data_IF_541878814535
#
_entry.id   IF_541878814535
#
_cell.length_a   1.000
_cell.length_b   1.000
_cell.length_c   1.000
_cell.angle_alpha   90.00
_cell.angle_beta   90.00
_cell.angle_gamma   90.00
#
_symmetry.space_group_name_H-M   'P 1'
#
loop_
_entity.id
_entity.type
_entity.pdbx_description
1 polymer ?
#
# COMPACT_ATOMS: atom_id res chain seq x y z
N UNK A 1 15.71 2.62 -18.97
CA UNK A 1 16.30 3.76 -17.95
C UNK A 1 15.38 4.24 -17.15
N UNK A 2 14.97 3.35 -15.83
CA UNK A 2 14.22 4.24 -14.98
C UNK A 2 14.36 5.16 -14.61
N UNK A 3 13.78 6.91 -14.99
CA UNK A 3 14.27 7.84 -14.00
C UNK A 3 13.92 7.79 -12.35
N UNK A 4 14.80 6.74 -11.55
CA UNK A 4 15.29 7.37 -10.41
C UNK A 4 15.25 8.53 -9.41
N UNK A 5 14.25 8.94 -8.99
CA UNK A 5 14.21 10.25 -7.86
C UNK A 5 13.34 11.20 -8.47
N UNK A 6 11.86 11.26 -8.76
CA UNK A 6 11.47 11.93 -8.67
C UNK A 6 11.22 12.82 -6.56
N UNK A 7 11.36 13.99 -7.27
CA UNK A 7 11.28 14.81 -6.10
C UNK A 7 10.20 15.42 -5.69
N UNK A 8 9.66 15.03 -3.84
CA UNK A 8 8.24 15.04 -3.72
C UNK A 8 7.53 16.50 -4.17
N UNK A 9 8.33 17.51 -4.66
CA UNK A 9 7.56 18.47 -5.63
C UNK A 9 7.41 18.24 -7.20
N UNK A 10 8.26 16.89 -7.73
CA UNK A 10 7.46 16.44 -8.97
C UNK A 10 6.33 16.00 -9.21
N UNK A 11 6.08 14.97 -8.26
CA UNK A 11 4.93 14.29 -8.25
C UNK A 11 3.51 14.90 -8.12
N UNK A 12 3.40 15.68 -7.40
CA UNK A 12 2.78 16.92 -6.76
C UNK A 12 2.30 17.76 -7.99
N UNK A 13 0.75 17.52 -8.92
CA UNK A 13 0.09 18.48 -9.69
C UNK A 13 -0.56 19.62 -9.07
N UNK A 14 -0.62 19.56 -7.88
CA UNK A 14 -1.39 20.90 -7.11
C UNK A 14 -0.49 21.66 -6.10
N UNK A 15 -0.67 22.96 -5.92
CA UNK A 15 0.30 23.86 -5.38
C UNK A 15 0.63 23.30 -3.53
N UNK A 16 1.90 23.34 -3.12
CA UNK A 16 2.32 22.82 -1.98
C UNK A 16 2.08 23.22 -0.83
N UNK A 17 0.90 24.88 -0.12
CA UNK A 17 0.55 25.75 0.08
C UNK A 17 -0.49 24.49 1.07
N UNK A 18 -1.10 23.78 0.30
CA UNK A 18 -2.14 23.05 0.92
C UNK A 18 -1.96 21.56 1.28
N UNK A 19 -0.89 21.55 2.91
CA UNK A 19 -0.81 20.31 3.47
C UNK A 19 -1.98 19.77 4.09
N UNK A 20 -2.98 18.83 4.18
CA UNK A 20 -3.64 18.23 5.30
C UNK A 20 -2.96 17.29 6.25
N UNK A 21 -1.88 17.49 6.59
CA UNK A 21 -0.96 16.45 7.12
C UNK A 21 -1.75 17.05 8.69
N UNK A 22 -1.91 15.25 9.18
CA UNK A 22 -2.20 14.62 10.72
C UNK A 22 -0.52 15.27 11.15
N UNK A 23 -0.49 15.72 12.47
CA UNK A 23 0.50 15.78 13.12
C UNK A 23 0.74 14.71 13.65
N UNK A 24 2.07 14.17 12.87
CA UNK A 24 3.07 12.80 12.61
C UNK A 24 3.91 12.95 14.32
N UNK A 25 4.41 11.51 14.76
CA UNK A 25 5.29 11.62 15.76
C UNK A 25 6.74 11.83 14.57
N UNK A 26 7.75 12.28 15.51
CA UNK A 26 8.75 12.20 15.24
C UNK A 26 9.35 11.00 14.07
N UNK A 27 9.07 10.35 14.33
CA UNK A 27 9.72 9.00 14.01
C UNK A 27 8.43 7.99 12.96
N UNK A 28 7.09 8.76 13.09
CA UNK A 28 6.51 8.33 12.53
C UNK A 28 6.08 8.84 11.10
N UNK A 29 6.87 7.50 9.48
CA UNK A 29 7.12 8.14 8.84
C UNK A 29 6.02 8.37 7.03
N UNK A 30 5.12 7.37 7.30
CA UNK A 30 3.72 7.99 6.90
C UNK A 30 2.47 8.76 7.25
N UNK A 31 1.94 9.86 6.70
CA UNK A 31 1.27 10.49 7.82
C UNK A 31 -0.04 10.87 6.97
N UNK A 32 -1.40 10.83 7.46
CA UNK A 32 -2.72 10.80 7.00
C UNK A 32 -3.06 12.03 7.03
N UNK A 33 -4.55 12.31 6.28
CA UNK A 33 -4.78 13.77 6.29
C UNK A 33 -5.43 14.36 7.98
N UNK A 34 -5.57 14.67 7.83
CA UNK A 34 -6.45 15.18 9.48
C UNK A 34 -7.66 15.19 9.56
N UNK A 35 -8.59 14.84 8.36
CA UNK A 35 -9.56 15.29 7.80
C UNK A 35 -10.18 13.60 7.95
N UNK A 36 -9.29 12.70 7.74
CA UNK A 36 -9.38 11.36 7.60
C UNK A 36 -8.19 10.48 7.21
N UNK A 37 -8.41 9.33 7.75
CA UNK A 37 -7.12 8.33 7.88
C UNK A 37 -6.97 7.28 6.72
N UNK A 38 -7.75 7.54 5.78
CA UNK A 38 -7.76 6.58 4.39
C UNK A 38 -6.65 7.57 3.37
N UNK A 39 -6.49 9.32 3.45
CA UNK A 39 -6.11 9.74 2.51
C UNK A 39 -4.48 10.22 3.08
N UNK A 40 -3.72 9.99 2.41
CA UNK A 40 -2.45 10.67 2.37
C UNK A 40 -2.20 12.12 2.58
N UNK A 41 -2.02 12.47 3.80
CA UNK A 41 -2.21 13.99 3.79
C UNK A 41 -1.28 15.33 2.85
N UNK A 42 -0.46 14.36 2.63
CA UNK A 42 0.32 15.29 1.47
C UNK A 42 -0.41 15.62 -0.25
N UNK A 43 -0.85 14.38 -0.34
CA UNK A 43 -1.96 14.41 -1.74
C UNK A 43 -2.95 14.86 -1.71
N UNK A 44 -4.14 14.57 -0.25
CA UNK A 44 -5.29 14.96 -0.29
C UNK A 44 -5.69 15.84 0.31
N UNK A 45 -7.21 16.53 -0.18
CA UNK A 45 -7.05 18.29 -0.21
C UNK A 45 -8.58 17.99 0.55
N UNK A 46 -9.56 16.95 0.26
CA UNK A 46 -11.01 16.72 0.41
C UNK A 46 -10.92 15.51 0.97
N UNK A 47 -12.14 15.07 2.08
CA UNK A 47 -12.82 13.72 1.76
C UNK A 47 -13.50 13.29 0.59
N UNK A 48 -13.49 12.45 -0.65
CA UNK A 48 -14.39 12.06 -1.51
C UNK A 48 -15.78 11.67 -1.39
N UNK A 49 -16.52 11.92 -1.98
CA UNK A 49 -18.22 11.38 -2.19
C UNK A 49 -18.15 9.75 -2.13
N UNK A 50 -18.76 9.13 -1.46
CA UNK A 50 -19.02 7.49 -1.29
C UNK A 50 -18.53 6.99 -2.75
N UNK A 51 -19.67 7.21 -3.76
CA UNK A 51 -19.56 7.12 -5.25
C UNK A 51 -18.09 7.13 -6.11
N UNK A 52 -17.77 8.54 -5.94
CA UNK A 52 -16.39 8.65 -6.02
C UNK A 52 -15.00 8.30 -5.90
N UNK A 53 -15.22 7.46 -3.96
CA UNK A 53 -14.38 7.25 -3.42
C UNK A 53 -13.93 5.47 -3.91
N UNK A 54 -15.39 4.83 -4.40
CA UNK A 54 -15.80 3.55 -4.29
C UNK A 54 -14.67 3.54 -6.11
N UNK A 55 -14.84 4.69 -7.01
CA UNK A 55 -14.22 4.51 -8.05
C UNK A 55 -12.84 4.48 -8.14
N UNK A 56 -12.15 5.30 -7.10
CA UNK A 56 -11.11 5.50 -7.04
C UNK A 56 -10.27 4.31 -6.29
N UNK A 57 -11.32 3.09 -5.77
CA UNK A 57 -10.89 2.60 -4.85
C UNK A 57 -10.33 1.20 -5.83
N UNK A 58 -11.59 1.11 -6.76
CA UNK A 58 -11.42 0.21 -7.91
C UNK A 58 -9.90 0.45 -8.70
N UNK A 59 -9.96 1.51 -8.88
CA UNK A 59 -8.97 1.71 -9.74
C UNK A 59 -7.44 1.68 -9.11
N UNK A 60 -7.42 2.07 -7.84
CA UNK A 60 -6.04 1.65 -7.30
C UNK A 60 -5.88 0.17 -7.27
N UNK A 61 -6.97 -0.19 -7.00
CA UNK A 61 -6.90 -2.18 -7.15
C UNK A 61 -6.06 -2.61 -8.53
N UNK A 62 -6.95 -1.51 -9.35
CA UNK A 62 -6.87 -2.53 -10.39
C UNK A 62 -5.13 -1.83 -10.60
N UNK A 63 -4.80 -1.00 -11.00
CA UNK A 63 -3.65 -0.41 -11.35
C UNK A 63 -2.27 -0.58 -10.35
N UNK A 64 -2.46 -1.04 -8.94
CA UNK A 64 -1.80 -2.00 -7.84
C UNK A 64 -1.52 -3.47 -8.25
N UNK A 65 -2.45 -4.11 -8.97
CA UNK A 65 -2.64 -5.50 -8.95
C UNK A 65 -1.87 -5.72 -10.12
N UNK A 66 -1.97 -4.85 -11.45
CA UNK A 66 -1.50 -4.50 -13.02
C UNK A 66 0.23 -4.31 -12.66
N UNK A 67 0.31 -3.52 -11.75
CA UNK A 67 1.86 -2.96 -11.44
C UNK A 67 2.69 -4.15 -10.90
N UNK A 68 2.20 -5.15 -9.53
CA UNK A 68 2.34 -5.74 -9.39
C UNK A 68 2.73 -7.47 -10.25
N UNK A 69 2.02 -7.32 -10.94
CA UNK A 69 2.23 -8.29 -12.17
C UNK A 69 3.26 -8.24 -12.98
N UNK A 70 3.32 -6.91 -13.12
CA UNK A 70 4.30 -6.07 -14.07
C UNK A 70 5.47 -6.44 -14.04
N UNK A 71 5.93 -6.06 -12.59
CA UNK A 71 7.31 -5.87 -12.02
C UNK A 71 7.28 -7.12 -11.20
N UNK A 72 6.78 -8.57 -11.33
CA UNK A 72 7.15 -9.78 -10.96
C UNK A 72 7.02 -9.94 -9.28
N UNK A 73 6.14 -8.69 -8.72
CA UNK A 73 5.78 -8.96 -7.25
C UNK A 73 4.77 -9.98 -6.99
N UNK A 74 4.62 -11.29 -6.45
CA UNK A 74 3.72 -11.85 -5.41
C UNK A 74 3.24 -10.56 -4.26
N UNK A 75 1.97 -10.72 -4.55
CA UNK A 75 0.94 -10.13 -3.47
C UNK A 75 0.07 -10.72 -3.70
N UNK A 76 -0.71 -10.46 -2.04
CA UNK A 76 -2.61 -10.80 -2.23
C UNK A 76 -3.26 -10.00 -1.54
N UNK A 77 -4.16 -10.16 -1.50
CA UNK A 77 -5.46 -8.87 -0.89
C UNK A 77 -5.17 -9.81 0.68
N UNK A 78 -5.71 -8.83 1.62
CA UNK A 78 -6.02 -9.48 3.48
C UNK A 78 -7.12 -8.28 3.74
N UNK A 79 -7.69 -8.71 4.86
CA UNK A 79 -8.67 -8.41 5.66
C UNK A 79 -9.81 -8.43 5.08
N UNK A 80 -10.82 -7.22 4.75
CA UNK A 80 -12.53 -6.90 4.32
C UNK A 80 -11.75 -7.23 2.79
N UNK A 81 -10.58 -6.71 2.18
CA UNK A 81 -10.25 -6.73 0.74
C UNK A 81 -10.64 -8.27 0.22
N UNK A 82 -9.95 -9.37 1.10
CA UNK A 82 -10.30 -10.46 0.80
C UNK A 82 -11.91 -11.37 0.99
N UNK A 83 -12.04 -10.85 1.94
CA UNK A 83 -13.70 -11.23 2.17
C UNK A 83 -14.50 -10.63 1.33
N UNK A 84 -14.11 -9.39 0.59
CA UNK A 84 -14.92 -8.83 -0.06
C UNK A 84 -14.95 -9.61 -1.91
N UNK A 85 -13.71 -10.22 -2.01
CA UNK A 85 -13.65 -10.90 -3.10
C UNK A 85 -13.82 -12.13 -2.80
N UNK A 86 -14.21 -12.78 -1.34
CA UNK A 86 -14.99 -14.24 -1.10
C UNK A 86 -16.35 -14.48 -1.45
N UNK A 87 -17.22 -13.14 -1.09
CA UNK A 87 -18.14 -12.57 -1.65
C UNK A 87 -19.15 -12.79 -2.57
N UNK A 88 -18.09 -12.25 -4.01
CA UNK A 88 -18.73 -11.65 -4.77
C UNK A 88 -17.82 -10.91 -5.62
N UNK A 89 -16.58 -10.89 -5.49
CA UNK A 89 -15.32 -10.27 -6.03
C UNK A 89 -15.70 -8.73 -6.28
N UNK A 90 -15.91 -7.99 -4.72
CA UNK A 90 -16.21 -6.73 -4.65
C UNK A 90 -15.51 -6.47 -3.58
N UNK A 91 -15.42 -4.91 -3.96
CA UNK A 91 -14.61 -4.46 -2.04
C UNK A 91 -15.86 -4.21 -1.77
N UNK A 92 -15.78 -4.27 -0.28
CA UNK A 92 -17.18 -4.26 0.71
C UNK A 92 -17.71 -2.63 0.65
N UNK A 93 -18.81 -2.26 0.78
CA UNK A 93 -19.13 -1.01 0.38
C UNK A 93 -18.70 -0.30 2.20
N UNK A 94 -18.49 -0.86 3.01
CA UNK A 94 -18.15 -0.66 4.36
C UNK A 94 -16.82 -0.93 4.84
N UNK A 95 -16.22 -1.48 3.52
CA UNK A 95 -14.21 -1.26 4.13
C UNK A 95 -14.14 -0.40 3.54
N UNK A 96 -13.41 -0.07 4.55
CA UNK A 96 -12.35 1.55 4.56
C UNK A 96 -11.16 1.85 3.97
N UNK A 97 -10.36 0.54 4.03
CA UNK A 97 -9.00 0.57 3.67
C UNK A 97 -8.70 -0.81 2.92
N UNK A 98 -7.87 -0.66 1.55
CA UNK A 98 -7.67 -1.63 1.28
C UNK A 98 -6.13 -1.95 1.61
N UNK A 99 -5.87 -3.01 2.25
CA UNK A 99 -4.34 -3.39 2.20
C UNK A 99 -4.31 -4.49 1.43
N UNK A 100 -2.85 -4.97 1.42
CA UNK A 100 -1.80 -6.24 0.36
C UNK A 100 -0.76 -6.32 1.14
N UNK A 101 -0.88 -7.38 0.81
CA UNK A 101 0.51 -8.11 1.42
C UNK A 101 1.39 -8.73 0.66
N UNK A 102 2.82 -8.84 0.76
CA UNK A 102 3.76 -9.14 -0.06
C UNK A 102 5.08 -9.71 0.20
N UNK A 103 5.80 -10.59 0.07
CA UNK A 103 6.81 -11.26 0.47
C UNK A 103 8.23 -10.42 0.97
N UNK A 104 8.34 -10.80 1.67
CA UNK A 104 9.57 -10.25 2.59
C UNK A 104 11.04 -9.40 1.11
N UNK A 105 11.07 -10.73 0.83
CA UNK A 105 12.00 -10.51 -0.54
C UNK A 105 11.76 -8.97 -2.06
N UNK A 106 10.22 -9.29 -2.25
CA UNK A 106 9.83 -8.59 -3.03
C UNK A 106 9.58 -6.68 -1.87
N UNK A 107 9.66 -6.78 -1.10
CA UNK A 107 9.95 -5.60 -0.36
C UNK A 107 11.42 -4.49 -0.53
N UNK A 108 12.44 -5.52 -0.08
CA UNK A 108 13.67 -5.65 -0.18
C UNK A 108 14.19 -5.31 -2.41
N UNK A 109 13.18 -5.79 -3.26
CA UNK A 109 12.96 -5.55 -4.20
C UNK A 109 12.46 -4.55 -5.10
N UNK A 110 11.39 -4.08 -4.24
CA UNK A 110 11.19 -2.39 -4.88
C UNK A 110 11.69 -1.88 -4.10
N UNK A 111 12.10 -1.65 -2.82
CA UNK A 111 13.24 -0.56 -1.95
C UNK A 111 14.34 -0.19 -2.82
N UNK A 112 15.02 -1.35 -3.63
CA UNK A 112 16.16 -1.44 -4.09
C UNK A 112 16.15 -0.54 -5.85
N UNK A 113 15.03 -0.55 -6.05
CA UNK A 113 14.96 -0.33 -7.42
C UNK A 113 13.80 0.30 -8.04
N UNK A 114 12.67 0.48 -7.42
CA UNK A 114 11.64 1.00 -7.29
C UNK A 114 10.91 2.38 -6.04
N UNK A 115 11.33 2.32 -5.46
CA UNK A 115 11.39 3.11 -4.69
C UNK A 115 10.96 4.84 -5.26
N UNK A 116 10.21 5.28 -4.70
CA UNK A 116 9.75 6.77 -5.18
C UNK A 116 9.14 6.42 -6.61
N UNK A 117 8.86 5.79 -7.54
CA UNK A 117 8.84 5.80 -8.38
C UNK A 117 7.47 6.20 -9.02
N UNK A 118 7.17 6.54 -10.20
CA UNK A 118 5.70 7.20 -10.25
C UNK A 118 5.16 5.99 -11.39
N UNK A 119 4.01 5.86 -11.72
CA UNK A 119 3.24 4.89 -12.59
C UNK A 119 1.83 5.91 -13.40
N UNK A 120 2.01 6.04 -14.41
CA UNK A 120 0.79 6.48 -15.14
C UNK A 120 -0.32 5.29 -15.71
N UNK A 121 -1.14 5.52 -15.58
CA UNK A 121 -2.48 4.68 -15.58
C UNK A 121 -3.65 5.27 -16.76
N UNK A 122 -3.67 5.22 -17.82
CA UNK A 122 -5.41 5.33 -18.31
C UNK A 122 -6.12 3.99 -18.08
N UNK A 123 -7.37 4.24 -17.43
CA UNK A 123 -8.47 3.29 -17.59
C UNK A 123 -9.41 3.81 -17.95
N UNK A 124 -10.72 2.76 -17.53
CA UNK A 124 -12.35 3.22 -17.78
C UNK A 124 -12.64 4.14 -17.26
N UNK A 125 -12.20 4.22 -15.90
CA UNK A 125 -12.22 5.28 -15.00
C UNK A 125 -11.96 6.85 -14.98
N UNK A 126 -10.66 6.26 -15.21
CA UNK A 126 -9.49 7.80 -15.40
C UNK A 126 -9.22 7.76 -16.89
N UNK A 127 -9.94 8.46 -18.20
CA UNK A 127 -9.84 8.06 -19.81
C UNK A 127 -8.56 9.51 -19.62
N UNK A 128 -8.42 9.97 -19.01
CA UNK A 128 -7.77 11.55 -18.75
C UNK A 128 -5.96 10.77 -18.01
N UNK A 129 -6.30 9.47 -18.12
CA UNK A 129 -5.24 9.10 -17.43
C UNK A 129 -4.85 9.43 -15.52
N UNK A 130 -4.25 8.82 -14.83
CA UNK A 130 -3.73 9.13 -13.16
C UNK A 130 -2.76 8.72 -13.06
N UNK A 131 -1.57 9.17 -12.14
CA UNK A 131 -0.53 9.12 -11.47
C UNK A 131 -0.87 8.57 -10.26
N UNK A 132 0.05 7.20 -10.26
CA UNK A 132 0.13 6.42 -8.84
C UNK A 132 2.11 6.89 -8.43
N UNK A 133 1.88 6.43 -7.12
CA UNK A 133 3.61 6.98 -6.72
C UNK A 133 3.56 5.39 -6.16
N UNK A 134 4.62 4.83 -6.07
CA UNK A 134 5.54 3.74 -5.17
C UNK A 134 6.08 4.08 -4.20
N UNK A 135 6.20 4.87 -2.95
CA UNK A 135 6.70 5.03 -2.07
C UNK A 135 7.09 4.32 -0.66
N UNK A 136 8.34 3.47 -0.22
CA UNK A 136 8.55 2.66 0.51
C UNK A 136 8.90 3.07 1.72
N UNK A 137 8.48 2.89 2.98
CA UNK A 137 8.99 3.34 4.35
C UNK A 137 10.34 2.86 4.31
N UNK A 138 11.41 3.65 5.02
CA UNK A 138 12.77 3.09 5.06
C UNK A 138 12.98 2.65 6.25
N UNK A 139 12.00 2.13 6.96
CA UNK A 139 12.00 1.52 8.14
C UNK A 139 11.30 0.07 8.03
N UNK A 140 11.34 -0.32 6.79
CA UNK A 140 10.93 -1.26 6.00
C UNK A 140 11.80 -2.60 6.62
N UNK A 141 12.93 -2.27 6.88
CA UNK A 141 13.97 -3.54 6.83
C UNK A 141 14.19 -3.36 9.52
N UNK A 142 13.73 -2.83 9.80
CA UNK A 142 12.86 -3.33 10.70
C UNK A 142 12.20 -4.21 10.53
N UNK A 143 12.69 -5.54 12.17
CA UNK A 143 11.67 -6.87 11.52
C UNK A 143 10.06 -6.75 12.58
N UNK A 144 10.63 -5.44 13.56
CA UNK A 144 9.75 -5.10 14.34
C UNK A 144 8.86 -3.39 14.63
N UNK A 145 7.58 -3.87 14.74
CA UNK A 145 7.68 -2.00 15.33
C UNK A 145 7.44 -1.65 16.85
N UNK A 146 8.28 -1.62 17.23
CA UNK A 146 8.21 -1.70 18.88
C UNK A 146 7.32 -0.23 19.34
N UNK A 147 7.16 1.09 18.45
CA UNK A 147 6.74 1.59 19.03
C UNK A 147 5.15 2.22 18.21
N UNK A 148 4.65 1.35 16.93
CA UNK A 148 3.63 0.77 16.49
C UNK A 148 3.46 2.07 15.67
N UNK A 149 4.50 2.41 14.76
CA UNK A 149 4.75 4.02 14.38
C UNK A 149 4.59 3.83 12.81
N UNK A 150 5.15 2.41 12.03
CA UNK A 150 5.78 1.81 11.05
C UNK A 150 5.69 0.71 10.76
N UNK A 151 4.42 0.34 10.94
CA UNK A 151 3.84 -1.43 10.99
C UNK A 151 3.50 -1.68 9.01
N UNK A 152 3.24 -0.45 8.39
CA UNK A 152 3.54 -0.21 7.18
C UNK A 152 4.62 0.06 6.33
N UNK A 153 4.97 -0.81 5.72
CA UNK A 153 6.33 -1.11 5.30
C UNK A 153 6.33 0.05 3.74
N UNK A 154 5.18 -0.12 3.08
CA UNK A 154 5.08 0.68 1.94
C UNK A 154 3.51 1.14 1.88
N UNK A 155 3.60 1.86 0.39
CA UNK A 155 2.27 2.59 -0.05
C UNK A 155 2.40 2.72 -1.08
N UNK A 156 0.86 2.80 -1.76
CA UNK A 156 0.78 2.56 -3.20
C UNK A 156 -0.61 3.48 -3.78
N UNK A 157 0.45 5.09 -3.77
CA UNK A 157 -0.76 6.33 -3.65
C UNK A 157 -1.27 6.76 -4.61
N UNK A 158 -2.76 6.75 -4.62
CA UNK A 158 -3.21 8.13 -6.03
C UNK A 158 -2.83 9.08 -5.14
N UNK A 159 -1.91 10.44 -6.39
CA UNK A 159 -1.52 11.22 -6.43
C UNK A 159 -2.35 12.63 -6.89
N UNK A 160 -3.51 12.14 -7.05
CA UNK A 160 -4.21 13.21 -7.65
C UNK A 160 -5.42 13.17 -6.53
N UNK A 161 -5.88 12.25 -5.72
CA UNK A 161 -7.33 11.90 -4.57
C UNK A 161 -6.24 11.69 -3.48
N UNK A 162 -5.11 11.66 -3.04
CA UNK A 162 -4.48 10.78 -1.99
C UNK A 162 -4.98 9.82 -1.27
N UNK A 163 -5.86 9.11 -1.42
CA UNK A 163 -6.05 7.70 -1.64
C UNK A 163 -5.15 6.80 -1.62
N UNK A 164 -4.91 5.55 -0.57
CA UNK A 164 -4.09 4.71 -1.37
C UNK A 164 -4.72 3.53 -0.53
N UNK A 165 -3.00 2.44 -1.14
CA UNK A 165 -3.50 1.20 -0.70
C UNK A 165 -1.91 0.62 0.35
N UNK A 166 -2.08 0.61 1.79
CA UNK A 166 -0.71 0.00 2.16
C UNK A 166 -0.16 -1.42 2.01
N UNK A 167 0.72 -1.31 1.94
CA UNK A 167 1.98 -2.76 1.33
C UNK A 167 2.46 -2.93 2.94
N UNK A 168 2.16 -4.55 3.22
CA UNK A 168 2.72 -4.92 4.45
C UNK A 168 3.61 -6.52 3.73
N UNK A 169 4.98 -6.21 4.42
CA UNK A 169 5.65 -7.36 3.42
C UNK A 169 5.56 -8.66 5.43
N UNK A 170 5.77 -9.81 4.39
CA UNK A 170 5.21 -10.91 5.02
C UNK A 170 6.79 -11.85 5.36
N UNK A 171 6.86 -11.93 6.78
CA UNK A 171 8.45 -12.38 7.32
C UNK A 171 8.50 -13.70 8.03
N UNK A 172 9.24 -14.27 7.66
CA UNK A 172 9.43 -15.66 8.49
C UNK A 172 9.35 -15.05 10.43
N UNK A 173 8.72 -15.63 10.66
CA UNK A 173 9.21 -15.51 12.16
C UNK A 173 9.86 -16.76 13.03
N UNK A 174 11.01 -16.69 13.14
CA UNK A 174 12.29 -17.42 13.45
C UNK A 174 12.17 -17.61 15.24
N UNK A 175 11.51 -16.75 15.93
CA UNK A 175 11.59 -17.08 17.13
C UNK A 175 9.87 -17.56 17.50
N UNK A 176 9.29 -17.77 16.77
CA UNK A 176 7.58 -18.58 17.02
C UNK A 176 7.61 -19.82 17.86
N UNK A 177 7.22 -19.77 19.28
CA UNK A 177 6.93 -21.44 19.95
C UNK A 177 6.45 -22.26 18.91
N UNK A 178 5.32 -22.08 17.72
CA UNK A 178 4.82 -22.95 17.07
C UNK A 178 5.80 -23.86 15.92
N UNK A 179 6.83 -23.57 15.71
CA UNK A 179 7.83 -23.69 15.12
C UNK A 179 8.05 -23.15 13.53
N UNK A 180 8.74 -24.11 12.48
CA UNK A 180 8.99 -23.72 11.70
C UNK A 180 7.77 -23.48 10.11
N UNK A 181 7.94 -22.40 9.78
CA UNK A 181 7.20 -21.30 8.68
C UNK A 181 5.75 -21.43 9.08
N UNK A 182 6.50 -20.39 10.22
CA UNK A 182 5.63 -19.62 11.04
C UNK A 182 6.12 -17.95 10.15
N UNK A 183 4.63 -17.26 9.40
CA UNK A 183 5.41 -16.09 9.00
C UNK A 183 4.12 -15.06 9.98
N UNK A 184 4.86 -13.53 9.58
CA UNK A 184 4.28 -12.50 10.10
C UNK A 184 3.65 -11.39 9.52
N UNK A 185 3.28 -10.23 10.15
CA UNK A 185 3.47 -8.60 9.67
C UNK A 185 3.66 -7.80 10.59
N UNK A 186 3.95 -7.11 10.74
CA UNK A 186 4.63 -5.67 11.53
C UNK A 186 3.53 -5.19 12.53
N UNK A 187 2.12 -5.37 12.07
CA UNK A 187 0.80 -5.01 12.67
C UNK A 187 0.54 -6.38 13.43
N UNK A 188 1.61 -7.58 13.70
CA UNK A 188 0.84 -8.98 14.18
C UNK A 188 0.32 -9.71 13.68
N UNK A 189 -0.17 -9.77 12.32
CA UNK A 189 -1.29 -11.28 11.99
C UNK A 189 -0.09 -12.39 11.81
N UNK A 190 0.02 -13.32 12.34
CA UNK A 190 0.10 -14.52 11.91
C UNK A 190 -0.37 -15.57 11.23
N UNK A 191 0.48 -16.06 10.19
CA UNK A 191 -0.03 -17.04 9.16
C UNK A 191 1.11 -18.49 9.12
N UNK A 192 0.72 -19.74 9.08
CA UNK A 192 1.39 -20.29 8.35
C UNK A 192 1.76 -20.37 6.45
N UNK A 193 2.88 -21.06 6.79
CA UNK A 193 3.49 -20.53 5.18
C UNK A 193 2.91 -21.48 4.16
N UNK A 194 2.05 -22.85 4.47
CA UNK A 194 1.10 -23.81 3.62
C UNK A 194 -0.04 -22.71 3.39
N UNK A 195 -0.73 -21.79 3.95
CA UNK A 195 -1.62 -20.46 3.51
C UNK A 195 -1.43 -19.83 2.69
N UNK A 196 -0.27 -19.39 2.03
CA UNK A 196 0.28 -19.44 0.77
C UNK A 196 0.70 -19.55 -0.18
N UNK A 197 1.59 -21.03 0.17
CA UNK A 197 1.97 -21.81 -1.08
C UNK A 197 1.55 -23.09 -0.53
N UNK A 198 0.37 -23.80 -1.64
CA UNK A 198 0.21 -25.06 -2.11
C UNK A 198 1.45 -26.07 -2.02
N UNK A 199 1.60 -27.25 -1.17
CA UNK A 199 2.61 -28.07 -1.91
C UNK A 199 2.25 -28.35 -3.15
N UNK A 200 3.64 -28.29 -3.89
CA UNK A 200 3.78 -28.01 -5.44
C UNK A 200 4.06 -29.98 -5.44
N UNK A 201 2.88 -30.36 -5.32
CA UNK A 201 3.20 -31.89 -6.10
C UNK A 201 3.88 -32.56 -7.31
#
# INVERSE_FOLDING_TARGET
>A
MAMADADFLQVRRRNPSNLNKQPAAPEQYFSEASFHSRYDGRFAQRALAYDEQKNVTKNLVQTYLTSAADLGVETWLTHSALLGWWWGKKVLPWDAAIDVQITEASIHYLASYYNMSSFYYETAEYPDGNNYLLEINPNYVDREDAKGLNSVDARWIDTDTGMFIDIFAVRYDLANPAGEGMLYTKDGQEFLVRSFFAPRV
#
